data_IF_703882949565
#
_entry.id   IF_703882949565
#
_cell.length_a   1.000
_cell.length_b   1.000
_cell.length_c   1.000
_cell.angle_alpha   90.00
_cell.angle_beta   90.00
_cell.angle_gamma   90.00
#
_symmetry.space_group_name_H-M   'P 1'
#
loop_
_entity.id
_entity.type
_entity.pdbx_description
1 polymer ?
#
# COMPACT_ATOMS: atom_id res chain seq x y z
N UNK A 1 42.38 4.44 14.28
CA UNK A 1 41.39 3.86 14.04
C UNK A 1 40.18 3.87 13.51
N UNK A 2 39.94 3.90 12.13
CA UNK A 2 38.91 4.48 11.28
C UNK A 2 37.39 4.00 11.59
N UNK A 3 37.14 5.35 11.18
CA UNK A 3 35.46 5.45 11.10
C UNK A 3 35.17 5.30 9.74
N UNK A 4 35.03 3.97 9.35
CA UNK A 4 34.62 3.70 7.98
C UNK A 4 33.25 3.72 7.91
N UNK A 5 32.91 4.81 7.99
CA UNK A 5 31.56 5.03 7.66
C UNK A 5 30.57 4.91 6.50
N UNK A 6 30.52 3.63 5.88
CA UNK A 6 29.60 3.44 4.65
C UNK A 6 28.34 2.61 5.24
N UNK A 7 27.08 2.83 4.92
CA UNK A 7 26.79 3.19 3.81
C UNK A 7 25.76 4.16 3.24
N UNK A 8 25.99 4.83 2.16
CA UNK A 8 24.91 5.31 1.02
C UNK A 8 24.11 4.67 0.24
N UNK A 9 24.71 3.03 0.51
CA UNK A 9 24.22 1.96 -0.21
C UNK A 9 22.96 1.38 0.06
N UNK A 10 23.21 1.10 1.57
CA UNK A 10 21.83 0.44 1.58
C UNK A 10 20.28 1.18 1.61
N UNK A 11 20.40 2.51 1.83
CA UNK A 11 19.02 3.06 1.65
C UNK A 11 18.64 3.46 0.67
N UNK A 12 19.50 3.82 -0.42
CA UNK A 12 18.94 3.43 -1.78
C UNK A 12 18.40 2.02 -2.10
N UNK A 13 19.45 0.80 -1.29
CA UNK A 13 18.86 -0.47 -1.96
C UNK A 13 17.24 -0.38 -1.51
N UNK A 14 16.91 -0.14 0.00
CA UNK A 14 15.88 -0.32 0.72
C UNK A 14 14.29 0.49 -0.06
N UNK A 15 14.79 1.84 -0.77
CA UNK A 15 13.86 2.61 -1.68
C UNK A 15 13.99 1.62 -2.96
N UNK A 16 14.66 0.99 -3.48
CA UNK A 16 14.32 0.33 -4.65
C UNK A 16 13.82 -1.04 -4.32
N UNK A 17 13.91 -1.03 -3.07
CA UNK A 17 12.59 -2.82 -2.44
C UNK A 17 11.78 -2.10 -2.11
N UNK A 18 11.22 -1.05 -1.76
CA UNK A 18 10.35 -0.86 -1.40
C UNK A 18 8.70 -0.03 -2.85
N UNK A 19 9.61 0.63 -3.76
CA UNK A 19 9.50 0.50 -5.23
C UNK A 19 8.96 -0.54 -6.31
N UNK A 20 9.53 -1.58 -5.93
CA UNK A 20 9.53 -2.97 -6.65
C UNK A 20 8.19 -3.37 -5.80
N UNK A 21 8.08 -3.23 -4.55
CA UNK A 21 7.09 -3.73 -3.62
C UNK A 21 5.51 -3.25 -4.12
N UNK A 22 5.68 -2.37 -4.17
CA UNK A 22 5.02 -1.29 -4.43
C UNK A 22 4.38 -1.51 -6.09
N UNK A 23 5.08 -1.63 -6.78
CA UNK A 23 4.84 -2.15 -7.97
C UNK A 23 4.03 -3.38 -8.01
N UNK A 24 4.91 -4.80 -7.49
CA UNK A 24 3.83 -5.89 -6.87
C UNK A 24 2.84 -5.97 -6.42
N UNK A 25 2.50 -5.23 -5.72
CA UNK A 25 1.43 -5.17 -4.75
C UNK A 25 0.04 -4.47 -5.52
N UNK A 26 0.56 -3.74 -6.28
CA UNK A 26 -0.64 -2.93 -7.64
C UNK A 26 -0.65 -3.44 -8.37
N UNK A 27 0.27 -4.59 -8.91
CA UNK A 27 -0.41 -5.42 -9.70
C UNK A 27 -1.43 -6.52 -9.07
N UNK A 28 -1.10 -7.01 -7.76
CA UNK A 28 -1.68 -8.30 -6.94
C UNK A 28 -3.02 -7.62 -6.66
N UNK A 29 -2.87 -6.13 -6.40
CA UNK A 29 -4.25 -5.37 -5.78
C UNK A 29 -5.27 -5.59 -6.82
N UNK A 30 -5.12 -5.44 -8.44
CA UNK A 30 -5.78 -5.36 -9.64
C UNK A 30 -5.99 -6.42 -10.07
N UNK A 31 -5.21 -7.89 -9.54
CA UNK A 31 -5.42 -9.01 -9.80
C UNK A 31 -7.01 -9.39 -8.53
N UNK A 32 -6.88 -8.91 -7.42
CA UNK A 32 -7.80 -9.29 -6.35
C UNK A 32 -8.99 -8.88 -7.01
N UNK A 33 -8.87 -7.31 -7.17
CA UNK A 33 -9.88 -6.88 -7.99
C UNK A 33 -10.79 -7.20 -8.95
N UNK A 34 -9.91 -7.86 -10.04
CA UNK A 34 -10.72 -8.54 -10.98
C UNK A 34 -11.17 -9.76 -10.62
N UNK A 35 -11.06 -10.21 -9.55
CA UNK A 35 -11.19 -11.55 -8.52
C UNK A 35 -12.45 -11.51 -8.12
N UNK A 36 -12.32 -10.67 -7.08
CA UNK A 36 -14.25 -9.98 -6.68
C UNK A 36 -14.85 -9.93 -7.30
N UNK A 37 -14.62 -8.94 -8.59
CA UNK A 37 -15.36 -8.23 -9.70
C UNK A 37 -16.33 -9.19 -10.26
N UNK A 38 -15.04 -10.56 -10.62
CA UNK A 38 -15.78 -11.52 -11.65
C UNK A 38 -16.68 -12.54 -10.71
N UNK A 39 -16.30 -12.68 -9.46
CA UNK A 39 -17.10 -13.55 -8.68
C UNK A 39 -18.40 -12.56 -8.25
N UNK A 40 -18.68 -11.80 -8.50
CA UNK A 40 -19.91 -10.74 -8.05
C UNK A 40 -20.27 -10.74 -9.26
N UNK A 41 -20.24 -10.89 -10.75
CA UNK A 41 -20.76 -11.14 -11.82
C UNK A 41 -21.57 -12.51 -11.69
N UNK A 42 -20.74 -13.32 -11.24
CA UNK A 42 -21.38 -14.69 -11.01
C UNK A 42 -22.27 -15.13 -10.41
N UNK A 43 -22.12 -14.39 -9.02
CA UNK A 43 -23.30 -14.42 -7.94
C UNK A 43 -24.55 -13.34 -8.21
N UNK A 44 -24.75 -12.58 -8.72
CA UNK A 44 -25.79 -11.15 -8.77
C UNK A 44 -25.91 -10.89 -9.96
N UNK A 45 -27.39 -10.35 -10.28
CA UNK A 45 -27.66 -10.00 -11.48
C UNK A 45 -27.28 -8.70 -11.78
N UNK A 46 -26.92 -7.76 -10.94
CA UNK A 46 -26.68 -6.55 -10.85
C UNK A 46 -25.21 -6.63 -9.93
N UNK A 47 -24.17 -6.85 -10.70
CA UNK A 47 -22.85 -6.74 -10.07
C UNK A 47 -22.33 -5.64 -9.68
N UNK A 48 -22.68 -4.41 -10.43
CA UNK A 48 -22.58 -3.11 -9.81
C UNK A 48 -23.30 -2.54 -9.01
N UNK A 49 -23.88 -3.02 -8.91
CA UNK A 49 -25.14 -2.70 -7.49
C UNK A 49 -24.97 -3.21 -6.03
N UNK A 50 -23.75 -4.66 -6.22
CA UNK A 50 -22.97 -5.89 -5.51
C UNK A 50 -22.05 -4.84 -4.62
N UNK A 51 -21.32 -4.23 -5.62
CA UNK A 51 -20.13 -3.82 -5.43
C UNK A 51 -20.38 -2.56 -4.44
N UNK A 52 -21.29 -1.57 -5.31
CA UNK A 52 -21.52 -0.15 -4.66
C UNK A 52 -21.67 -0.61 -3.00
N UNK A 53 -22.85 -1.34 -2.97
CA UNK A 53 -23.52 -1.56 -2.08
C UNK A 53 -22.06 -1.97 -0.85
N UNK A 54 -21.38 -3.00 -1.28
CA UNK A 54 -20.01 -3.33 -0.80
C UNK A 54 -18.63 -2.47 -0.22
N UNK A 55 -18.70 -1.60 -1.40
CA UNK A 55 -17.93 -0.24 -0.91
C UNK A 55 -18.58 0.22 0.20
N UNK A 56 -19.40 0.46 0.28
CA UNK A 56 -20.28 1.65 1.31
C UNK A 56 -20.18 1.05 3.16
N UNK A 57 -20.28 -0.58 2.74
CA UNK A 57 -20.26 -1.22 3.79
C UNK A 57 -19.26 -1.56 4.34
N UNK A 58 -17.99 -1.89 3.69
CA UNK A 58 -16.85 -2.03 3.78
C UNK A 58 -15.87 -1.08 4.98
N UNK A 59 -15.85 0.34 4.37
CA UNK A 59 -15.17 1.34 4.96
C UNK A 59 -16.51 1.87 6.88
N UNK A 60 -18.16 1.23 6.69
CA UNK A 60 -18.52 1.52 7.86
C UNK A 60 -18.30 0.63 8.94
N UNK A 61 -17.92 -1.10 8.79
CA UNK A 61 -17.93 -2.06 9.73
C UNK A 61 -16.97 -2.69 9.26
N UNK A 62 -16.05 -2.56 8.73
CA UNK A 62 -14.64 -3.94 8.22
C UNK A 62 -15.34 -4.67 6.77
N UNK A 63 -14.41 -5.30 6.35
CA UNK A 63 -14.22 -6.43 5.73
C UNK A 63 -14.93 -7.83 6.42
N UNK A 64 -14.40 -8.07 7.40
CA UNK A 64 -14.54 -9.13 8.66
C UNK A 64 -16.14 -9.10 8.74
N UNK A 65 -16.67 -7.95 9.30
CA UNK A 65 -18.32 -7.81 9.77
C UNK A 65 -19.11 -7.68 8.76
N UNK A 66 -18.36 -6.91 7.32
CA UNK A 66 -18.95 -7.53 6.10
C UNK A 66 -19.51 -8.52 5.60
N UNK A 67 -18.49 -9.11 5.29
CA UNK A 67 -18.11 -10.98 5.31
C UNK A 67 -19.54 -11.85 6.23
N UNK A 68 -18.73 -11.56 7.19
CA UNK A 68 -20.29 -12.52 8.35
C UNK A 68 -21.86 -11.26 8.15
N UNK A 69 -22.24 -10.79 8.07
CA UNK A 69 -23.49 -10.26 7.01
C UNK A 69 -23.50 -10.57 5.80
N UNK A 70 -22.64 -10.61 5.03
CA UNK A 70 -23.09 -11.52 3.93
C UNK A 70 -23.33 -12.91 4.21
N UNK A 71 -22.63 -13.90 5.09
CA UNK A 71 -23.03 -15.45 5.05
C UNK A 71 -23.65 -15.89 6.01
N UNK A 72 -24.54 -14.45 6.79
CA UNK A 72 -25.52 -14.46 8.04
C UNK A 72 -26.55 -15.48 7.23
N UNK A 73 -27.02 -16.42 8.11
CA UNK A 73 -27.77 -17.83 7.64
C UNK A 73 -27.74 -18.58 6.18
N UNK A 74 -26.33 -18.97 6.18
CA UNK A 74 -26.18 -19.73 5.17
C UNK A 74 -26.11 -18.74 3.09
N UNK A 75 -25.86 -17.57 3.77
CA UNK A 75 -25.88 -16.82 2.55
C UNK A 75 -27.39 -16.13 2.58
N UNK A 76 -28.69 -16.23 3.04
CA UNK A 76 -29.68 -15.98 3.00
C UNK A 76 -29.73 -14.20 3.17
N UNK A 77 -28.41 -13.62 4.09
CA UNK A 77 -28.30 -12.06 4.17
C UNK A 77 -27.58 -11.73 2.62
N UNK A 78 -27.62 -12.50 2.14
CA UNK A 78 -26.03 -11.83 0.60
C UNK A 78 -27.38 -11.15 -0.34
N UNK A 79 -28.56 -11.31 -0.57
CA UNK A 79 -29.46 -10.60 -1.09
C UNK A 79 -29.53 -9.44 -0.61
N UNK A 80 -29.27 -8.80 0.53
CA UNK A 80 -29.03 -7.39 0.58
C UNK A 80 -28.13 -6.91 -0.09
N UNK A 81 -27.20 -7.66 -0.37
CA UNK A 81 -26.30 -7.15 -1.49
C UNK A 81 -26.74 -6.69 -2.63
N UNK A 82 -28.19 -7.64 -3.33
CA UNK A 82 -28.81 -7.26 -4.36
C UNK A 82 -29.43 -8.75 -5.02
N UNK A 83 -30.43 -8.88 -5.68
CA UNK A 83 -30.76 -10.19 -6.32
C UNK A 83 -29.86 -11.13 -7.00
N UNK A 84 -29.73 -12.60 -6.43
CA UNK A 84 -28.82 -13.50 -6.87
C UNK A 84 -28.99 -14.17 -7.95
N UNK A 85 -27.99 -14.31 -8.81
CA UNK A 85 -28.13 -15.11 -9.98
C UNK A 85 -28.71 -16.23 -9.86
N UNK A 86 -30.11 -16.60 -10.67
CA UNK A 86 -30.50 -18.18 -10.27
C UNK A 86 -31.80 -18.00 -9.72
N UNK A 87 -32.07 -16.75 -9.03
CA UNK A 87 -33.08 -16.69 -8.47
C UNK A 87 -34.39 -16.64 -9.37
N UNK A 88 -34.71 -16.44 -10.53
CA UNK A 88 -34.94 -16.45 -11.97
C UNK A 88 -35.13 -17.71 -12.40
N UNK A 89 -33.70 -18.02 -12.53
CA UNK A 89 -33.41 -19.53 -13.03
C UNK A 89 -32.57 -20.55 -12.30
N UNK A 90 -33.32 -21.55 -11.86
CA UNK A 90 -32.41 -22.28 -10.69
C UNK A 90 -31.73 -22.94 -11.00
N UNK A 91 -31.67 -23.21 -12.36
CA UNK A 91 -30.40 -24.17 -13.15
C UNK A 91 -28.98 -23.04 -12.54
N UNK A 92 -28.84 -22.05 -12.58
CA UNK A 92 -27.68 -21.19 -12.27
C UNK A 92 -27.45 -20.91 -10.42
N UNK A 93 -28.29 -21.32 -10.01
CA UNK A 93 -28.09 -21.29 -8.44
C UNK A 93 -27.08 -21.75 -7.45
N UNK A 94 -26.91 -23.10 -8.21
CA UNK A 94 -25.06 -23.92 -7.95
C UNK A 94 -24.07 -22.86 -7.90
N UNK A 95 -23.62 -22.45 -9.30
CA UNK A 95 -22.91 -21.34 -9.62
C UNK A 95 -22.83 -20.00 -8.95
N UNK A 96 -23.81 -19.32 -8.57
CA UNK A 96 -24.01 -18.26 -7.68
C UNK A 96 -23.67 -18.58 -6.31
N UNK A 97 -24.03 -19.91 -5.57
CA UNK A 97 -23.82 -20.22 -4.44
C UNK A 97 -22.06 -20.14 -4.25
N UNK A 98 -21.62 -21.43 -5.42
CA UNK A 98 -20.16 -21.55 -5.53
C UNK A 98 -19.63 -20.17 -5.00
N UNK A 99 -19.99 -19.20 -6.11
CA UNK A 99 -19.01 -17.76 -6.25
C UNK A 99 -19.24 -16.90 -4.71
N UNK A 100 -20.46 -17.27 -4.11
CA UNK A 100 -20.86 -16.35 -3.23
C UNK A 100 -19.66 -17.40 -2.21
N UNK A 101 -19.29 -18.66 -2.29
CA UNK A 101 -18.40 -19.28 -1.47
C UNK A 101 -17.30 -18.69 -1.29
N UNK A 102 -16.88 -18.37 -2.47
CA UNK A 102 -15.26 -17.45 -2.49
C UNK A 102 -15.02 -16.53 -2.52
N UNK A 103 -16.47 -15.42 -2.20
CA UNK A 103 -16.28 -13.84 -2.16
C UNK A 103 -15.59 -13.52 -0.62
N UNK A 104 -16.04 -13.96 0.54
CA UNK A 104 -15.47 -14.14 1.46
C UNK A 104 -13.94 -13.63 1.78
N UNK A 105 -13.23 -15.02 1.19
CA UNK A 105 -12.00 -14.92 0.62
C UNK A 105 -11.32 -13.95 -0.05
N UNK A 106 -11.54 -13.67 -1.23
CA UNK A 106 -11.20 -12.95 -2.16
C UNK A 106 -11.33 -11.48 -1.84
N UNK A 107 -12.15 -10.72 -0.71
CA UNK A 107 -12.76 -9.88 -0.38
C UNK A 107 -11.07 -10.03 1.02
N UNK A 108 -11.04 -10.73 1.51
CA UNK A 108 -10.04 -10.70 2.34
C UNK A 108 -8.71 -10.58 2.05
N UNK A 109 -8.62 -11.10 1.07
CA UNK A 109 -7.16 -11.11 0.22
C UNK A 109 -7.10 -9.75 -0.47
N UNK A 110 -8.09 -9.47 -1.11
CA UNK A 110 -7.83 -7.95 -1.31
C UNK A 110 -7.62 -6.83 -0.36
N UNK A 111 -8.38 -6.69 0.49
CA UNK A 111 -7.85 -6.12 2.16
C UNK A 111 -6.79 -6.55 2.46
N UNK A 112 -6.11 -7.23 2.71
CA UNK A 112 -4.22 -7.46 3.25
C UNK A 112 -3.37 -7.20 2.11
N UNK A 113 -3.66 -7.26 0.39
CA UNK A 113 -3.29 -6.99 0.23
C UNK A 113 -3.07 -5.01 0.53
N UNK A 114 -4.03 -4.33 -0.32
CA UNK A 114 -4.23 -2.64 0.16
C UNK A 114 -3.80 -2.24 1.92
N UNK A 115 -3.55 -3.13 2.57
CA UNK A 115 -2.94 -2.64 3.85
C UNK A 115 -1.50 -2.99 3.66
N UNK A 116 -0.96 -4.08 3.04
CA UNK A 116 0.11 -4.42 2.74
C UNK A 116 0.84 -2.94 2.17
N UNK A 117 -0.10 -2.10 0.72
CA UNK A 117 0.76 -1.29 -0.44
C UNK A 117 0.65 -0.22 1.02
N UNK A 118 -0.07 0.32 2.01
CA UNK A 118 -0.16 1.03 2.86
C UNK A 118 0.85 1.20 3.45
N UNK A 119 1.10 0.00 4.49
CA UNK A 119 2.22 -0.06 5.13
C UNK A 119 3.69 -0.01 4.17
N UNK A 120 3.85 -0.53 3.23
CA UNK A 120 4.88 -0.02 2.05
C UNK A 120 5.12 1.14 1.96
N UNK A 121 3.91 1.93 2.25
CA UNK A 121 4.37 3.91 1.85
C UNK A 121 4.54 4.35 2.77
N UNK A 122 3.56 3.49 4.13
CA UNK A 122 4.21 4.33 5.80
C UNK A 122 5.53 3.86 5.80
N UNK A 123 6.44 3.14 5.44
CA UNK A 123 7.57 2.43 5.91
C UNK A 123 8.54 3.62 4.96
N UNK A 124 7.74 4.03 3.35
CA UNK A 124 8.81 4.52 3.25
C UNK A 124 8.77 5.77 3.35
N UNK A 125 7.92 6.35 3.83
CA UNK A 125 8.01 7.40 4.24
C UNK A 125 8.80 8.03 5.95
N UNK A 126 8.79 6.79 6.72
CA UNK A 126 9.63 7.01 7.97
C UNK A 126 11.11 6.85 7.12
N UNK A 127 11.45 6.19 6.30
CA UNK A 127 13.00 6.11 5.56
C UNK A 127 12.70 7.76 5.44
N UNK A 128 12.33 8.37 4.23
CA UNK A 128 12.31 9.62 3.94
C UNK A 128 12.77 10.66 5.66
N UNK A 129 11.78 10.38 6.19
CA UNK A 129 11.86 11.15 7.62
C UNK A 129 13.22 11.15 8.33
N UNK A 130 13.38 10.08 8.73
CA UNK A 130 15.05 9.38 8.72
C UNK A 130 16.14 9.82 8.78
N UNK A 131 15.80 10.18 7.29
CA UNK A 131 16.73 10.96 6.41
C UNK A 131 17.30 12.24 6.36
N UNK A 132 15.64 12.48 6.60
CA UNK A 132 15.74 14.59 6.75
C UNK A 132 16.56 14.63 7.86
N UNK A 133 16.22 13.64 9.14
CA UNK A 133 16.75 14.01 10.23
C UNK A 133 18.20 14.17 10.04
N UNK A 134 18.49 12.81 10.06
CA UNK A 134 20.27 12.30 9.37
C UNK A 134 20.97 14.02 9.34
N UNK A 135 20.72 14.25 8.18
CA UNK A 135 21.14 15.70 7.40
C UNK A 135 21.15 16.87 7.83
N UNK A 136 20.10 16.74 9.07
CA UNK A 136 19.95 17.89 10.25
C UNK A 136 20.38 17.75 11.00
N UNK A 137 21.44 16.52 11.27
CA UNK A 137 22.12 16.41 12.58
C UNK A 137 23.52 16.67 12.25
N UNK A 138 23.75 16.62 11.16
CA UNK A 138 25.27 16.70 10.31
C UNK A 138 25.58 18.29 10.63
N UNK A 139 27.13 18.51 11.83
CA UNK A 139 27.46 19.70 11.93
C UNK A 139 28.18 20.31 10.43
N UNK A 140 27.79 21.56 9.86
CA UNK A 140 28.34 22.36 8.96
C UNK A 140 29.84 21.63 8.77
N UNK A 141 30.25 20.75 7.86
CA UNK A 141 31.87 20.36 7.99
C UNK A 141 32.48 22.22 7.35
N UNK A 142 33.12 22.51 8.82
CA UNK A 142 34.27 23.32 8.28
C UNK A 142 35.24 22.82 7.75
N UNK A 143 35.03 23.20 6.12
CA UNK A 143 35.84 23.40 5.24
C UNK A 143 37.21 24.21 6.08
N UNK A 144 37.92 24.03 6.81
CA UNK A 144 39.15 25.03 7.38
C UNK A 144 39.96 24.65 5.22
N UNK A 145 39.76 25.52 4.78
CA UNK A 145 40.54 25.90 3.71
C UNK A 145 41.70 26.34 4.42
N UNK A 146 42.53 25.77 4.59
CA UNK A 146 43.97 26.22 5.09
C UNK A 146 44.47 27.32 3.58
N UNK A 147 43.92 28.42 3.84
CA UNK A 147 44.66 29.70 3.11
C UNK A 147 45.62 29.45 3.73
N UNK A 148 46.89 29.72 2.79
CA UNK A 148 48.39 30.30 3.21
C UNK A 148 48.11 31.54 3.60
N UNK A 149 48.53 31.73 4.81
CA UNK A 149 48.85 33.61 5.14
C UNK A 149 50.20 34.34 4.16
N UNK A 150 48.95 35.21 3.69
CA UNK A 150 50.55 36.21 2.80
C UNK A 150 50.93 37.06 3.66
N UNK A 151 51.83 36.49 4.78
CA UNK A 151 52.76 37.67 5.29
C UNK A 151 53.65 38.77 4.66
N UNK A 152 53.08 39.26 3.75
CA UNK A 152 54.17 40.71 3.56
C UNK A 152 54.31 41.21 4.17
N UNK A 153 55.42 41.23 4.67
CA UNK A 153 56.06 42.34 5.63
C UNK A 153 55.89 43.70 4.82
N UNK A 154 56.00 44.49 5.63
CA UNK A 154 55.85 46.02 5.54
C UNK A 154 57.43 46.56 5.34
N UNK A 155 57.83 47.08 4.19
CA UNK A 155 58.79 48.14 4.17
C UNK A 155 58.42 49.33 3.75
N UNK A 156 58.41 50.30 5.51
CA UNK A 156 58.76 51.64 5.00
C UNK A 156 59.72 51.58 4.47
N UNK A 157 60.35 52.98 3.50
CA UNK A 157 61.22 53.69 3.98
C UNK A 157 60.88 55.04 2.50
N UNK A 158 60.71 55.88 3.56
CA UNK A 158 61.17 57.19 3.24
C UNK A 158 62.40 57.65 2.55
N UNK A 159 62.22 58.40 1.76
CA UNK A 159 63.06 59.48 1.43
C UNK A 159 62.05 60.12 -0.01
#
# INVERSE_FOLDING_TARGET
MSANDNPPSDTAADFQALDILDRELTVGISMAEARVQRLLRAAYVSPAGAERTLRKLIPRIGVDETVKVMMGNGFANARHFGALRGEILRWRLPAARAALQQLPDALRELQELINRQSDARVARQNLRTMLAERVRIQPPTLNNETAPKNVRRIRRRMF
#
